data_IF_582670048940
#
_entry.id   IF_582670048940
#
_cell.length_a   1.000
_cell.length_b   1.000
_cell.length_c   1.000
_cell.angle_alpha   90.00
_cell.angle_beta   90.00
_cell.angle_gamma   90.00
#
_symmetry.space_group_name_H-M   'P 1'
#
loop_
_entity.id
_entity.type
_entity.pdbx_description
1 polymer ?
#
# COMPACT_ATOMS: atom_id res chain seq x y z
N UNK A 1 -5.76 13.11 -17.86
CA UNK A 1 -4.72 12.14 -18.14
C UNK A 1 -4.33 11.64 -16.80
N UNK A 2 -4.25 10.83 -16.55
CA UNK A 2 -4.24 10.03 -15.25
C UNK A 2 -2.79 9.88 -14.82
N UNK A 3 -2.69 9.76 -13.49
CA UNK A 3 -1.59 9.43 -12.75
C UNK A 3 -0.96 8.07 -12.97
N UNK A 4 -0.52 7.50 -13.39
CA UNK A 4 0.08 6.20 -12.92
C UNK A 4 0.97 6.01 -11.99
N UNK A 5 0.15 4.69 -11.44
CA UNK A 5 0.85 4.33 -10.26
C UNK A 5 1.51 2.63 -9.77
N UNK A 6 2.16 2.78 -9.52
CA UNK A 6 3.12 1.00 -9.18
C UNK A 6 3.35 1.50 -7.09
N UNK A 7 3.01 0.33 -7.02
CA UNK A 7 3.13 -0.39 -5.90
C UNK A 7 4.69 -1.05 -5.48
N UNK A 8 5.38 -0.41 -4.47
CA UNK A 8 7.26 -0.20 -3.89
C UNK A 8 7.52 -1.13 -2.22
N UNK A 9 8.33 -1.77 -2.24
CA UNK A 9 9.23 -1.89 -0.95
C UNK A 9 10.44 -0.88 -0.70
N UNK A 10 10.43 -0.13 -0.33
CA UNK A 10 11.67 0.28 -0.05
C UNK A 10 12.52 -0.37 0.48
N UNK A 11 12.98 -0.87 1.40
CA UNK A 11 13.97 -1.65 1.93
C UNK A 11 13.92 -3.01 1.20
N UNK A 12 13.60 -3.82 0.49
CA UNK A 12 14.23 -4.72 -0.12
C UNK A 12 14.25 -4.07 -1.42
N UNK A 13 14.27 -3.19 -2.05
CA UNK A 13 14.54 -2.50 -3.24
C UNK A 13 13.27 -3.49 -4.45
N UNK A 14 12.45 -3.46 -4.15
CA UNK A 14 11.51 -4.17 -4.88
C UNK A 14 10.06 -3.56 -5.46
N UNK A 15 9.44 -3.93 -6.42
CA UNK A 15 8.45 -3.17 -7.03
C UNK A 15 7.22 -4.21 -7.67
N UNK A 16 5.86 -3.94 -7.97
CA UNK A 16 4.99 -5.03 -8.68
C UNK A 16 5.09 -4.20 -9.99
N UNK A 17 5.71 -3.32 -10.77
CA UNK A 17 5.66 -3.22 -11.71
C UNK A 17 4.50 -1.61 -12.19
N UNK A 18 4.50 -1.05 -13.04
CA UNK A 18 3.03 -0.49 -13.24
C UNK A 18 1.77 -0.03 -13.37
N UNK A 19 0.85 -0.51 -12.63
CA UNK A 19 -0.52 -1.05 -12.24
C UNK A 19 -1.36 -0.23 -12.95
N UNK A 20 -1.01 0.84 -13.21
CA UNK A 20 -1.64 1.73 -13.95
C UNK A 20 -2.36 3.06 -13.48
N UNK A 21 -4.22 3.35 -13.40
CA UNK A 21 -4.67 3.85 -12.93
C UNK A 21 -5.14 3.82 -11.68
N UNK A 22 -5.33 4.78 -10.84
CA UNK A 22 -5.83 4.28 -9.01
C UNK A 22 -7.28 3.58 -9.23
N UNK A 23 -8.23 3.97 -9.59
CA UNK A 23 -9.34 3.79 -10.02
C UNK A 23 -9.74 2.12 -10.10
N UNK A 24 -9.05 1.74 -11.17
CA UNK A 24 -8.32 0.78 -11.33
C UNK A 24 -8.07 -0.60 -10.87
N UNK A 25 -7.20 -0.07 -10.10
CA UNK A 25 -6.71 -0.94 -8.58
C UNK A 25 -7.87 -1.17 -7.88
N UNK A 26 -9.09 -0.05 -7.29
CA UNK A 26 -9.84 -0.34 -6.49
C UNK A 26 -10.92 -1.30 -6.47
N UNK A 27 -11.57 -1.16 -8.17
CA UNK A 27 -12.33 -2.06 -9.00
C UNK A 27 -11.69 -3.41 -9.03
N UNK A 28 -10.51 -3.83 -9.01
CA UNK A 28 -10.00 -5.11 -9.49
C UNK A 28 -9.11 -5.61 -7.97
N UNK A 29 -10.61 -6.64 -7.17
CA UNK A 29 -9.78 -6.80 -6.04
C UNK A 29 -9.02 -8.03 -5.75
N UNK A 30 -8.86 -9.00 -6.90
CA UNK A 30 -8.11 -10.10 -7.44
C UNK A 30 -6.82 -9.66 -7.32
N UNK A 31 -6.31 -8.87 -8.12
CA UNK A 31 -5.01 -8.56 -8.69
C UNK A 31 -4.41 -7.69 -7.39
N UNK A 32 -5.30 -7.18 -6.05
CA UNK A 32 -4.26 -6.35 -5.39
C UNK A 32 -4.47 -7.19 -4.18
N UNK A 33 -5.39 -8.72 -3.98
CA UNK A 33 -5.09 -9.23 -3.16
C UNK A 33 -3.51 -10.13 -2.91
N UNK A 34 -2.90 -10.39 -4.26
CA UNK A 34 -1.84 -10.46 -4.14
C UNK A 34 -0.32 -9.99 -2.96
N UNK A 35 -0.96 -8.88 -3.26
CA UNK A 35 -0.31 -7.71 -2.34
C UNK A 35 -0.27 -8.67 -0.45
N UNK A 36 -1.32 -8.66 -0.05
CA UNK A 36 -1.42 -9.57 0.83
C UNK A 36 -0.79 -10.68 1.21
N UNK A 37 -0.51 -11.97 0.30
CA UNK A 37 0.68 -12.34 0.28
C UNK A 37 2.30 -12.27 0.57
N UNK A 38 2.38 -11.08 -0.16
CA UNK A 38 3.79 -10.78 0.09
C UNK A 38 3.88 -9.81 1.81
N UNK A 39 2.99 -9.47 2.25
CA UNK A 39 3.19 -8.88 3.49
C UNK A 39 2.61 -10.15 4.63
N UNK A 40 2.23 -11.18 4.43
CA UNK A 40 1.92 -12.33 5.54
C UNK A 40 3.62 -13.29 5.19
N UNK A 41 4.19 -12.87 4.31
CA UNK A 41 5.58 -14.05 4.04
C UNK A 41 6.99 -12.96 4.72
N UNK A 42 7.35 -13.76 5.96
CA UNK A 42 8.25 -12.97 6.43
C UNK A 42 9.60 -12.96 5.28
N UNK A 43 9.90 -13.93 5.08
CA UNK A 43 10.44 -13.48 3.44
C UNK A 43 10.78 -12.92 2.52
N UNK A 44 9.06 -12.40 2.29
CA UNK A 44 8.77 -11.38 1.53
C UNK A 44 8.68 -9.99 2.42
N UNK A 45 7.72 -9.61 2.18
CA UNK A 45 7.61 -7.94 2.43
C UNK A 45 6.87 -7.55 3.84
N UNK A 46 6.65 -8.98 4.67
CA UNK A 46 6.19 -8.65 6.20
C UNK A 46 7.21 -7.84 6.85
N UNK A 47 6.81 -6.90 7.30
CA UNK A 47 8.09 -5.67 8.29
C UNK A 47 8.37 -4.50 7.60
N UNK A 48 8.24 -4.37 6.12
CA UNK A 48 9.14 -3.81 5.37
C UNK A 48 8.23 -2.37 5.02
N UNK A 49 8.68 -1.51 4.96
CA UNK A 49 7.97 0.29 4.36
C UNK A 49 7.43 -0.56 3.08
N UNK A 50 6.31 0.11 2.67
CA UNK A 50 5.67 0.00 1.82
C UNK A 50 4.75 0.91 1.01
N UNK A 51 4.85 1.54 -0.17
CA UNK A 51 4.20 2.95 -0.80
C UNK A 51 3.99 2.10 -2.32
N UNK A 52 2.51 2.95 -2.80
CA UNK A 52 2.06 3.20 -3.67
C UNK A 52 2.37 4.58 -4.34
N UNK A 53 2.93 4.41 -5.04
CA UNK A 53 3.36 6.01 -5.56
C UNK A 53 3.34 6.41 -7.30
N UNK A 54 2.69 7.68 -6.99
CA UNK A 54 2.04 7.81 -8.78
C UNK A 54 3.36 8.64 -9.61
N UNK A 55 3.49 8.40 -10.76
CA UNK A 55 4.70 8.64 -11.58
C UNK A 55 4.46 10.29 -11.69
N UNK A 56 3.69 11.18 -11.28
CA UNK A 56 3.65 12.64 -11.37
C UNK A 56 4.35 13.10 -10.24
N UNK A 57 4.67 12.45 -9.13
CA UNK A 57 5.76 12.53 -7.76
C UNK A 57 6.70 13.48 -7.88
N UNK A 58 6.69 14.61 -7.53
CA UNK A 58 7.76 15.26 -7.78
C UNK A 58 8.67 15.39 -6.21
N UNK A 59 8.15 15.52 -5.52
CA UNK A 59 8.55 15.20 -3.35
C UNK A 59 8.09 14.13 -2.92
N UNK A 60 8.89 13.36 -2.41
CA UNK A 60 9.15 12.77 -1.36
C UNK A 60 8.32 12.38 -0.10
N UNK A 61 7.49 11.95 0.35
CA UNK A 61 6.53 11.97 1.41
C UNK A 61 7.88 11.93 3.17
N UNK A 62 7.77 13.01 3.25
CA UNK A 62 8.61 13.89 4.86
C UNK A 62 8.93 12.71 5.88
N UNK A 63 10.35 12.28 6.05
CA UNK A 63 11.08 11.32 6.82
C UNK A 63 10.60 10.05 6.45
N UNK A 64 10.10 9.64 5.09
CA UNK A 64 10.01 8.31 5.04
C UNK A 64 11.28 7.64 4.59
N UNK A 65 12.37 8.73 3.59
CA UNK A 65 13.17 8.29 3.27
C UNK A 65 14.45 8.84 4.08
N UNK A 66 15.78 7.46 3.79
CA UNK A 66 17.14 7.70 4.84
C UNK A 66 17.57 8.74 3.74
N UNK A 67 18.70 9.70 4.12
CA UNK A 67 19.75 10.53 3.86
C UNK A 67 20.03 9.80 2.55
N UNK A 68 20.78 8.56 2.30
CA UNK A 68 21.11 7.41 1.33
C UNK A 68 20.16 6.95 0.06
N UNK A 69 19.39 6.91 0.80
CA UNK A 69 17.72 7.11 -0.60
C UNK A 69 17.74 8.13 -1.08
N UNK A 70 17.49 9.31 -0.41
CA UNK A 70 17.95 10.91 -1.47
C UNK A 70 18.49 11.18 -1.95
N UNK A 71 20.29 10.90 -1.69
CA UNK A 71 21.60 10.78 -2.33
C UNK A 71 21.43 9.96 -3.94
N UNK A 72 20.99 8.88 -3.85
CA UNK A 72 20.75 7.83 -5.46
C UNK A 72 19.53 8.56 -5.78
N UNK A 73 18.32 8.70 -5.15
CA UNK A 73 17.48 9.92 -6.20
C UNK A 73 18.28 10.98 -6.92
N UNK A 74 19.41 11.90 -6.57
CA UNK A 74 19.72 12.84 -6.86
C UNK A 74 20.67 12.21 -8.06
N UNK A 75 21.20 10.97 -7.88
CA UNK A 75 22.29 10.69 -8.86
C UNK A 75 21.50 10.03 -10.14
N UNK A 76 20.17 9.70 -9.99
CA UNK A 76 19.72 8.78 -11.27
C UNK A 76 20.07 10.04 -12.71
N UNK A 77 19.74 9.77 -13.56
CA UNK A 77 19.86 10.43 -14.83
C UNK A 77 18.49 11.41 -15.26
N UNK A 78 18.56 12.65 -15.42
CA UNK A 78 17.36 13.41 -15.91
C UNK A 78 16.42 12.33 -17.17
N UNK A 79 14.99 12.30 -16.64
CA UNK A 79 13.82 11.33 -17.34
C UNK A 79 13.02 12.47 -17.68
N UNK A 80 12.16 12.13 -18.41
CA UNK A 80 10.87 12.78 -18.99
C UNK A 80 9.98 13.25 -17.55
N UNK A 81 10.17 12.22 -16.33
CA UNK A 81 9.50 11.97 -15.45
C UNK A 81 10.56 12.73 -13.90
N UNK A 82 11.42 13.27 -14.86
CA UNK A 82 12.55 14.25 -13.08
C UNK A 82 13.01 12.96 -12.74
N UNK A 83 13.45 13.17 -11.79
CA UNK A 83 14.77 12.52 -10.51
C UNK A 83 13.67 12.31 -9.45
N UNK A 84 12.47 11.05 -9.35
CA UNK A 84 12.22 10.89 -8.45
C UNK A 84 11.94 9.48 -7.92
N UNK A 85 11.09 9.30 -6.92
CA UNK A 85 11.15 8.09 -6.19
C UNK A 85 10.81 6.96 -7.02
N UNK A 86 9.52 7.56 -7.27
CA UNK A 86 8.75 6.74 -9.06
C UNK A 86 10.00 6.25 -9.88
N UNK A 87 11.10 6.51 -10.00
CA UNK A 87 11.78 6.45 -11.68
C UNK A 87 13.20 5.73 -11.03
N UNK A 88 13.35 6.28 -9.84
CA UNK A 88 14.06 5.19 -9.19
C UNK A 88 13.47 3.41 -9.21
N UNK A 89 12.20 3.75 -8.42
CA UNK A 89 11.66 2.25 -8.46
C UNK A 89 11.81 1.46 -9.71
N UNK A 90 10.81 1.99 -10.68
CA UNK A 90 10.25 2.12 -11.57
C UNK A 90 11.76 1.68 -12.83
N UNK A 91 12.91 2.11 -12.81
CA UNK A 91 14.13 1.63 -13.23
C UNK A 91 15.12 1.13 -12.92
N UNK A 92 15.07 0.88 -11.26
CA UNK A 92 16.23 -0.30 -10.69
C UNK A 92 15.91 -0.89 -9.86
N UNK A 93 14.64 -0.60 -9.22
CA UNK A 93 13.95 -2.07 -8.58
C UNK A 93 13.50 -3.39 -9.14
N UNK A 94 13.98 -4.51 -8.04
CA UNK A 94 13.15 -5.96 -8.52
C UNK A 94 11.79 -6.04 -8.78
N UNK A 95 11.53 -6.73 -9.67
CA UNK A 95 9.99 -6.87 -10.09
C UNK A 95 9.88 -7.73 -9.31
N UNK A 96 9.07 -7.71 -7.78
CA UNK A 96 8.26 -8.95 -7.17
C UNK A 96 7.16 -9.66 -7.76
N UNK A 97 6.87 -11.27 -7.49
CA UNK A 97 6.23 -12.29 -8.59
C UNK A 97 5.68 -12.41 -6.55
N UNK A 98 4.25 -11.51 -6.06
CA UNK A 98 3.65 -12.62 -5.15
C UNK A 98 2.98 -13.97 -5.92
N UNK A 99 2.43 -14.54 -4.69
CA UNK A 99 2.37 -15.68 -4.88
C UNK A 99 0.62 -15.98 -4.76
N UNK A 100 -0.22 -16.42 -5.88
CA UNK A 100 -1.80 -16.03 -5.79
C UNK A 100 -2.15 -16.14 -4.42
N UNK A 101 -3.27 -15.61 -3.50
CA UNK A 101 -3.40 -15.06 -1.80
C UNK A 101 -4.14 -16.47 -2.01
N UNK A 102 -4.31 -16.93 -1.17
CA UNK A 102 -5.32 -18.24 -0.36
C UNK A 102 -5.65 -17.78 0.71
N UNK A 103 -7.49 -17.19 0.57
CA UNK A 103 -7.89 -17.03 1.95
C UNK A 103 -7.55 -16.37 2.76
N UNK A 104 -7.55 -14.95 3.57
CA UNK A 104 -7.52 -13.93 4.40
C UNK A 104 -8.12 -14.16 5.25
N UNK A 105 -9.07 -15.34 5.70
CA UNK A 105 -10.10 -15.19 6.77
C UNK A 105 -9.46 -15.45 7.94
N UNK A 106 -9.81 -14.34 9.14
CA UNK A 106 -8.51 -14.53 10.40
C UNK A 106 -7.63 -13.83 10.27
N UNK A 107 -7.11 -13.49 9.17
CA UNK A 107 -5.77 -12.42 9.14
C UNK A 107 -6.22 -10.95 9.42
N UNK A 108 -5.38 -10.62 10.03
CA UNK A 108 -5.20 -9.11 10.44
C UNK A 108 -3.67 -8.71 9.57
N UNK A 109 -4.25 -7.13 9.08
CA UNK A 109 -2.97 -6.11 8.90
C UNK A 109 -2.86 -5.04 10.00
N UNK A 110 -1.29 -5.43 10.02
CA UNK A 110 -1.38 -4.41 11.26
C UNK A 110 0.15 -3.57 10.50
N UNK A 111 -0.01 -2.21 11.51
CA UNK A 111 0.92 -1.31 10.79
C UNK A 111 1.35 -1.30 12.41
N UNK A 112 2.90 -1.47 11.90
CA UNK A 112 3.87 -2.02 13.09
C UNK A 112 4.56 -0.36 13.42
N UNK A 113 4.56 -0.05 12.79
CA UNK A 113 4.75 1.41 12.80
C UNK A 113 4.17 2.49 13.90
N UNK A 114 2.81 2.26 14.12
CA UNK A 114 2.06 2.76 14.80
C UNK A 114 1.44 2.09 16.04
N UNK A 115 1.90 0.23 16.18
CA UNK A 115 0.92 -0.29 16.79
C UNK A 115 -0.73 -0.91 16.63
N UNK A 116 -0.92 -0.66 15.37
CA UNK A 116 -2.72 -0.36 15.26
C UNK A 116 -2.82 -1.85 14.14
N UNK A 117 -3.99 -2.17 14.03
CA UNK A 117 -4.03 -3.78 13.30
C UNK A 117 -5.63 -3.23 12.83
N UNK A 118 -5.89 -3.92 11.71
CA UNK A 118 -7.23 -4.20 10.79
C UNK A 118 -7.90 -5.45 10.73
N UNK A 119 -8.97 -5.99 11.03
CA UNK A 119 -9.27 -7.43 11.13
C UNK A 119 -9.80 -7.57 9.32
N UNK A 120 -9.57 -8.61 8.73
CA UNK A 120 -10.09 -9.13 7.29
C UNK A 120 -11.04 -9.71 7.22
N UNK A 121 -11.04 -10.70 8.49
CA UNK A 121 -12.62 -11.06 8.38
C UNK A 121 -13.90 -10.02 8.52
N UNK A 122 -13.91 -9.09 9.18
CA UNK A 122 -14.78 -8.14 9.11
C UNK A 122 -14.75 -7.17 8.33
N UNK A 123 -13.72 -6.88 7.51
CA UNK A 123 -13.43 -6.33 6.46
C UNK A 123 -13.81 -6.86 4.82
N UNK A 124 -13.91 -8.17 4.80
CA UNK A 124 -14.88 -9.03 4.20
C UNK A 124 -16.26 -8.60 4.02
N UNK A 125 -16.72 -8.88 5.48
CA UNK A 125 -18.32 -9.37 5.67
C UNK A 125 -18.60 -7.96 5.25
N UNK A 126 -17.83 -6.25 6.15
CA UNK A 126 -18.41 -5.21 5.96
C UNK A 126 -18.58 -4.80 4.33
N UNK A 127 -17.68 -5.03 3.40
CA UNK A 127 -17.54 -4.19 2.24
C UNK A 127 -17.69 -5.53 1.36
N UNK A 128 -18.83 -6.48 1.82
CA UNK A 128 -19.18 -7.68 0.47
C UNK A 128 -19.38 -7.40 -0.59
N UNK A 129 -19.91 -6.23 -0.47
CA UNK A 129 -20.98 -5.81 -1.84
C UNK A 129 -20.10 -4.71 -2.32
N UNK A 130 -18.58 -4.74 -2.33
CA UNK A 130 -18.14 -3.66 -2.95
C UNK A 130 -16.81 -4.76 -3.48
N UNK A 131 -16.90 -6.36 -3.43
CA UNK A 131 -15.58 -7.37 -2.94
C UNK A 131 -14.51 -7.11 -2.28
N UNK A 132 -14.78 -6.27 -0.93
CA UNK A 132 -13.44 -5.65 -0.76
C UNK A 132 -12.88 -6.33 0.10
N UNK A 133 -11.71 -6.47 0.42
CA UNK A 133 -10.76 -7.43 0.90
C UNK A 133 -9.39 -6.58 1.66
N UNK A 134 -8.54 -6.60 2.71
CA UNK A 134 -7.62 -6.08 3.18
C UNK A 134 -6.75 -5.23 2.15
N UNK A 135 -6.60 -6.05 0.98
CA UNK A 135 -5.54 -4.57 -0.08
C UNK A 135 -6.19 -3.80 -0.51
N UNK A 136 -7.49 -3.12 -0.22
CA UNK A 136 -8.02 -2.08 -0.54
C UNK A 136 -8.13 -1.07 1.00
N UNK A 137 -8.06 -1.48 1.69
CA UNK A 137 -7.62 -1.36 2.84
C UNK A 137 -6.30 -0.53 3.36
N UNK A 138 -5.67 -1.35 2.55
CA UNK A 138 -4.15 -0.60 2.74
C UNK A 138 -4.04 0.06 1.12
N UNK A 139 -4.53 -0.35 0.12
CA UNK A 139 -4.54 0.34 -0.56
C UNK A 139 -4.46 1.94 -0.69
N UNK A 140 -5.67 2.07 0.27
CA UNK A 140 -6.08 3.43 0.29
C UNK A 140 -5.51 4.63 1.58
N UNK A 141 -4.76 3.55 2.25
CA UNK A 141 -3.83 3.98 3.17
C UNK A 141 -1.94 4.84 3.10
N UNK A 142 -1.50 3.32 1.54
CA UNK A 142 -0.47 4.18 1.15
C UNK A 142 0.11 4.85 0.27
N UNK A 143 -1.00 5.37 -0.61
CA UNK A 143 -0.83 5.94 -1.58
C UNK A 143 -0.53 7.16 -1.36
N UNK A 144 0.72 7.49 -2.19
CA UNK A 144 1.47 8.80 -2.18
C UNK A 144 1.44 9.41 -3.68
N UNK A 145 1.11 11.02 -3.50
CA UNK A 145 1.64 11.81 -4.76
C UNK A 145 1.17 13.68 -4.02
N UNK A 146 2.19 14.12 -4.92
CA UNK A 146 1.76 15.38 -4.53
C UNK A 146 1.84 16.27 -5.65
N UNK A 147 1.21 15.37 -7.13
CA UNK A 147 0.41 15.92 -7.73
C UNK A 147 -0.79 16.32 -7.46
N UNK A 148 -1.70 17.33 -8.37
CA UNK A 148 -3.35 17.38 -8.36
C UNK A 148 -3.63 16.34 -8.80
N UNK A 149 -3.03 15.32 -10.29
CA UNK A 149 -3.70 14.78 -10.92
C UNK A 149 -4.00 13.33 -9.83
N UNK A 150 -5.15 13.04 -9.52
CA UNK A 150 -5.43 11.75 -9.06
C UNK A 150 -7.17 11.68 -9.77
N UNK A 151 -7.54 10.57 -10.66
CA UNK A 151 -8.57 10.56 -11.53
C UNK A 151 -9.35 9.87 -10.45
N UNK A 152 -9.55 9.91 -9.00
CA UNK A 152 -10.31 9.47 -8.06
C UNK A 152 -11.18 10.63 -7.64
N UNK A 153 -12.61 10.27 -7.18
CA UNK A 153 -13.48 11.23 -6.85
C UNK A 153 -12.96 11.60 -5.45
N UNK A 154 -12.31 10.61 -4.61
CA UNK A 154 -11.62 10.95 -3.47
C UNK A 154 -10.13 10.83 -3.23
N UNK A 155 -9.37 12.04 -2.52
CA UNK A 155 -8.30 12.19 -2.21
C UNK A 155 -7.50 11.35 -1.31
N UNK A 156 -6.85 10.09 -1.85
CA UNK A 156 -5.99 9.29 -1.38
C UNK A 156 -4.71 9.67 -1.57
N UNK A 157 -4.11 10.36 -2.06
CA UNK A 157 -3.20 10.70 -2.37
C UNK A 157 -2.04 10.61 -1.28
N UNK A 158 -2.83 10.99 -0.29
CA UNK A 158 -2.13 10.99 1.29
C UNK A 158 -1.96 9.90 2.30
N UNK A 159 -1.94 9.08 1.96
CA UNK A 159 -2.47 7.81 2.89
C UNK A 159 -1.98 8.02 4.04
N UNK A 160 -2.61 7.31 5.09
CA UNK A 160 -1.78 7.96 6.56
C UNK A 160 -1.06 6.95 6.98
N UNK A 161 -0.65 5.95 6.04
CA UNK A 161 -0.02 4.98 6.30
C UNK A 161 1.73 4.92 4.88
N UNK A 162 1.63 5.85 4.45
CA UNK A 162 2.47 5.85 3.45
C UNK A 162 4.11 5.86 3.93
N UNK A 163 4.87 4.42 3.71
CA UNK A 163 5.82 4.34 4.18
C UNK A 163 6.56 3.65 5.61
N UNK A 164 5.42 3.33 5.94
CA UNK A 164 4.95 2.62 7.47
C UNK A 164 5.38 1.05 7.22
N UNK A 165 5.96 0.57 8.07
CA UNK A 165 6.34 -0.88 8.11
C UNK A 165 4.64 -1.47 8.76
N UNK A 166 4.54 -2.67 7.74
CA UNK A 166 3.29 -2.84 7.89
C UNK A 166 3.42 -5.07 7.36
N UNK A 167 2.77 -5.77 8.31
CA UNK A 167 2.58 -7.08 8.10
C UNK A 167 1.22 -7.83 7.97
N UNK A 168 0.95 -8.97 7.46
CA UNK A 168 -0.20 -9.85 7.78
C UNK A 168 -0.06 -10.93 8.44
N UNK A 169 -0.96 -11.31 9.38
CA UNK A 169 -0.45 -12.28 10.59
C UNK A 169 -1.45 -12.54 10.98
N UNK A 170 -1.94 -13.98 11.44
CA UNK A 170 -2.89 -14.54 11.72
C UNK A 170 -3.60 -13.77 13.60
N UNK A 171 -4.56 -13.30 13.29
CA UNK A 171 -5.37 -13.12 14.87
C UNK A 171 -4.87 -13.24 15.96
N UNK A 172 -4.52 -14.46 16.04
CA UNK A 172 -4.11 -15.22 17.15
C UNK A 172 -3.01 -14.88 17.53
N UNK A 173 -1.97 -14.11 17.12
CA UNK A 173 -1.02 -13.35 17.02
C UNK A 173 -0.98 -11.91 17.79
N UNK A 174 -1.89 -11.52 17.49
CA UNK A 174 -2.17 -9.68 18.24
C UNK A 174 -2.94 -10.36 19.27
N UNK A 175 -3.88 -11.41 19.95
CA UNK A 175 -4.46 -11.88 20.85
C UNK A 175 -3.63 -12.32 22.03
N UNK A 176 -2.33 -12.78 21.48
CA UNK A 176 -1.42 -13.60 22.37
C UNK A 176 -0.15 -12.34 22.60
N UNK A 177 0.13 -11.35 22.17
CA UNK A 177 0.78 -10.40 22.10
C UNK A 177 0.61 -9.87 23.46
N UNK A 178 2.05 -9.34 24.19
CA UNK A 178 1.34 -8.53 25.26
C UNK A 178 1.34 -6.98 24.99
N UNK A 179 1.78 -6.77 23.86
CA UNK A 179 1.81 -5.38 23.41
C UNK A 179 0.32 -4.84 23.58
N UNK A 180 0.34 -3.62 23.44
CA UNK A 180 -1.46 -2.91 23.64
C UNK A 180 -1.64 -2.33 22.23
N UNK A 181 -2.20 -3.18 21.03
CA UNK A 181 -2.38 -3.16 20.10
C UNK A 181 -3.55 -2.11 19.89
N UNK A 182 -4.08 -1.23 19.21
CA UNK A 182 -5.12 -0.96 18.77
C UNK A 182 -5.83 -1.55 17.65
N UNK A 183 -7.34 -1.70 17.49
CA UNK A 183 -7.99 -1.99 16.93
C UNK A 183 -8.89 -0.82 16.32
N UNK A 184 -8.23 -0.62 15.00
CA UNK A 184 -9.05 0.64 13.44
C UNK A 184 -9.87 0.10 12.89
N UNK A 185 -10.10 -1.46 12.63
CA UNK A 185 -11.09 -2.12 12.08
C UNK A 185 -12.34 -1.34 11.18
N UNK A 186 -12.92 -0.90 12.61
CA UNK A 186 -14.46 0.24 11.82
C UNK A 186 -14.04 1.37 11.54
N UNK A 187 -12.60 2.16 11.42
CA UNK A 187 -12.48 3.23 11.23
C UNK A 187 -12.25 2.87 9.64
N UNK A 188 -11.45 1.87 8.78
CA UNK A 188 -10.50 1.62 8.20
C UNK A 188 -11.76 1.46 7.70
N UNK A 189 -12.71 0.19 7.73
CA UNK A 189 -13.66 0.03 6.89
C UNK A 189 -14.75 1.04 6.51
N UNK A 190 -15.16 2.01 7.60
CA UNK A 190 -15.93 3.09 6.96
C UNK A 190 -15.23 4.26 6.04
N UNK A 191 -13.74 4.49 6.19
CA UNK A 191 -13.07 4.90 5.20
C UNK A 191 -12.47 4.20 3.66
N UNK A 192 -12.32 2.97 4.01
CA UNK A 192 -12.56 2.41 2.49
C UNK A 192 -13.71 1.94 2.15
N UNK A 193 -14.80 1.99 2.52
CA UNK A 193 -16.31 1.80 1.82
C UNK A 193 -16.50 3.52 1.40
N UNK A 194 -15.90 4.50 1.72
CA UNK A 194 -16.35 5.60 0.81
C UNK A 194 -15.40 5.41 0.17
N UNK A 195 -14.38 4.89 -0.27
CA UNK A 195 -12.95 5.35 -1.22
C UNK A 195 -13.89 4.24 -2.51
N UNK A 196 -14.48 2.89 -2.22
CA UNK A 196 -15.09 1.91 -3.12
C UNK A 196 -16.22 2.78 -3.34
N UNK A 197 -17.39 3.48 -2.63
CA UNK A 197 -18.33 3.99 -3.13
C UNK A 197 -18.18 4.92 -4.31
N UNK A 198 -16.95 5.32 -4.54
CA UNK A 198 -16.81 6.38 -5.14
C UNK A 198 -16.01 6.03 -6.93
N UNK A 199 -15.97 4.29 -6.92
CA UNK A 199 -14.94 3.66 -7.72
C UNK A 199 -15.90 3.08 -8.85
N UNK A 200 -17.07 2.70 -7.93
CA UNK A 200 -18.29 2.07 -9.01
C UNK A 200 -19.28 2.70 -8.89
#
# INVERSE_FOLDING_TARGET
>A
MGQHWQIINIDKRENLGDWGDLDEFFATPNRSADLISLLADPSGWAGCRIMCIGNDMKKCPPGVLTSKELAEIEKLPNTWYGKTLYTLAAGYFREARPWPHRNSSGTVLRNLTKGIYVRGDVVMEDLWLWTGHLSNVLLANICWSDSSSCEMAVDVRRGAWVGDRLDVVPLSVVKNDEDNWEDVTEDQVKFTRFVLSLTM
#
